data_IF_201398170513
#
_entry.id   IF_201398170513
#
_cell.length_a   1.000
_cell.length_b   1.000
_cell.length_c   1.000
_cell.angle_alpha   90.00
_cell.angle_beta   90.00
_cell.angle_gamma   90.00
#
_symmetry.space_group_name_H-M   'P 1'
#
loop_
_entity.id
_entity.type
_entity.pdbx_description
1 polymer ?
#
# COMPACT_ATOMS: atom_id res chain seq x y z
N UNK A 1 -30.85 5.27 0.12
CA UNK A 1 -29.50 3.87 0.18
C UNK A 1 -28.15 4.71 0.85
N UNK A 2 -28.32 4.12 1.96
CA UNK A 2 -26.71 5.14 2.70
C UNK A 2 -25.52 3.94 2.51
N UNK A 3 -25.33 3.61 0.97
CA UNK A 3 -23.75 3.22 0.87
C UNK A 3 -22.56 3.64 1.76
N UNK A 4 -22.18 2.98 2.55
CA UNK A 4 -20.73 3.10 3.40
C UNK A 4 -20.00 2.70 2.60
N UNK A 5 -19.29 3.09 1.92
CA UNK A 5 -18.07 2.40 0.66
C UNK A 5 -16.63 2.14 1.06
N UNK A 6 -16.60 2.66 2.82
CA UNK A 6 -15.19 2.17 3.41
C UNK A 6 -15.36 1.28 4.35
N UNK A 7 -16.42 0.35 4.09
CA UNK A 7 -16.74 -0.82 5.00
C UNK A 7 -16.36 -2.14 4.45
N UNK A 8 -15.49 -3.11 5.09
CA UNK A 8 -15.46 -4.38 5.01
C UNK A 8 -15.95 -4.93 5.87
N UNK A 9 -16.65 -6.22 4.70
CA UNK A 9 -17.69 -7.50 5.84
C UNK A 9 -17.31 -8.87 5.70
N UNK A 10 -16.38 -9.24 6.63
CA UNK A 10 -15.97 -10.57 6.74
C UNK A 10 -16.87 -11.13 7.34
N UNK A 11 -16.91 -12.51 6.75
CA UNK A 11 -17.68 -14.14 8.03
C UNK A 11 -16.40 -15.08 7.69
N UNK A 12 -16.82 -15.69 9.22
CA UNK A 12 -16.04 -16.94 9.01
C UNK A 12 -16.77 -18.45 9.12
N UNK A 13 -16.31 -19.50 8.72
CA UNK A 13 -17.29 -20.69 8.91
C UNK A 13 -16.54 -20.99 9.77
N UNK A 14 -16.56 -22.33 11.11
CA UNK A 14 -16.67 -22.59 11.76
C UNK A 14 -17.12 -21.82 13.46
N UNK A 15 -16.76 -20.99 13.68
CA UNK A 15 -17.82 -20.55 14.53
C UNK A 15 -18.52 -18.80 13.47
N UNK A 16 -19.29 -18.71 13.97
CA UNK A 16 -20.40 -17.81 12.67
C UNK A 16 -20.36 -16.63 13.39
N UNK A 17 -19.81 -15.42 13.01
CA UNK A 17 -20.31 -14.07 13.27
C UNK A 17 -19.84 -13.29 11.62
N UNK A 18 -20.39 -12.23 11.87
CA UNK A 18 -20.13 -10.91 10.81
C UNK A 18 -20.03 -9.90 11.47
N UNK A 19 -18.23 -9.27 10.87
CA UNK A 19 -17.96 -8.04 11.63
C UNK A 19 -17.99 -7.07 10.07
N UNK A 20 -18.68 -5.82 10.79
CA UNK A 20 -18.61 -4.67 9.83
C UNK A 20 -17.21 -3.57 10.69
N UNK A 21 -16.44 -3.61 9.77
CA UNK A 21 -15.25 -2.44 10.40
C UNK A 21 -15.46 -1.32 9.48
N UNK A 22 -15.22 -0.09 10.05
CA UNK A 22 -14.90 1.53 9.77
C UNK A 22 -13.64 1.65 9.16
N UNK A 23 -12.90 1.80 8.20
CA UNK A 23 -11.38 1.87 7.85
C UNK A 23 -11.52 3.77 7.73
N UNK A 24 -10.23 3.93 7.83
CA UNK A 24 -10.03 5.32 8.35
C UNK A 24 -8.80 5.53 7.52
N UNK A 25 -9.00 6.73 6.57
CA UNK A 25 -7.77 6.53 5.89
C UNK A 25 -7.33 8.17 5.91
N UNK A 26 -7.78 9.24 6.50
CA UNK A 26 -7.75 10.47 7.22
C UNK A 26 -6.09 10.45 7.68
N UNK A 27 -5.69 11.36 7.22
CA UNK A 27 -4.39 12.11 8.06
C UNK A 27 -4.57 13.43 8.75
N UNK A 28 -3.17 14.40 8.70
CA UNK A 28 -2.81 15.48 9.46
C UNK A 28 -3.76 16.17 8.05
N UNK A 29 -4.09 17.24 8.79
CA UNK A 29 -4.26 18.75 7.40
C UNK A 29 -3.54 18.89 6.62
N UNK A 30 -2.09 18.78 7.59
CA UNK A 30 -0.94 19.51 6.86
C UNK A 30 -0.24 18.56 5.72
N UNK A 31 -0.08 17.41 5.85
CA UNK A 31 -0.02 16.39 4.77
C UNK A 31 -1.30 16.25 3.58
N UNK A 32 -2.69 16.84 4.06
CA UNK A 32 -3.47 16.61 2.70
C UNK A 32 -3.41 18.38 2.35
N UNK A 33 -3.04 19.10 2.90
CA UNK A 33 -2.36 20.46 2.31
C UNK A 33 -1.28 20.19 1.23
N UNK A 34 -0.31 19.44 1.35
CA UNK A 34 0.57 18.89 0.12
C UNK A 34 0.34 18.41 -0.83
N UNK A 35 -1.11 17.33 -0.78
CA UNK A 35 -1.63 17.27 -1.97
C UNK A 35 -2.33 18.18 -2.55
N UNK A 36 -3.38 19.21 -1.79
CA UNK A 36 -3.62 19.74 -2.08
C UNK A 36 -3.10 21.47 -3.15
N UNK A 37 -1.52 21.17 -2.79
CA UNK A 37 -0.88 21.97 -2.95
C UNK A 37 -0.10 21.74 -4.14
N UNK A 38 -0.15 20.30 -4.80
CA UNK A 38 -0.04 20.43 -6.34
C UNK A 38 -1.06 19.61 -6.73
N UNK A 39 -2.03 20.73 -6.21
CA UNK A 39 -3.47 20.74 -7.42
C UNK A 39 -4.48 19.40 -7.07
N UNK A 40 -4.36 18.47 -6.03
CA UNK A 40 -4.91 17.34 -5.92
C UNK A 40 -6.21 17.61 -5.16
N UNK A 41 -7.38 16.85 -5.10
CA UNK A 41 -8.50 17.28 -3.98
C UNK A 41 -8.26 15.61 -3.34
N UNK A 42 -8.12 16.38 -1.92
CA UNK A 42 -8.99 15.14 -1.11
C UNK A 42 -9.84 14.99 -0.37
N UNK A 43 -10.43 14.03 -0.72
CA UNK A 43 -11.67 13.53 0.51
C UNK A 43 -11.79 12.37 0.96
N UNK A 44 -11.26 12.67 2.11
CA UNK A 44 -11.02 11.50 3.35
C UNK A 44 -12.86 10.83 3.68
N UNK A 45 -13.68 11.72 3.68
CA UNK A 45 -14.85 11.51 4.17
C UNK A 45 -15.17 10.25 3.56
N UNK A 46 -15.50 10.55 2.09
CA UNK A 46 -16.10 9.65 1.16
C UNK A 46 -14.75 8.64 0.45
N UNK A 47 -13.81 8.25 1.33
CA UNK A 47 -12.60 7.32 0.83
C UNK A 47 -13.51 5.96 0.24
N UNK A 48 -12.85 5.37 -0.63
CA UNK A 48 -13.52 4.30 -1.12
C UNK A 48 -12.36 3.15 -1.13
N UNK A 49 -12.82 1.54 -0.78
CA UNK A 49 -11.97 0.21 -0.99
C UNK A 49 -11.70 -0.01 -2.42
N UNK A 50 -10.33 0.02 -2.66
CA UNK A 50 -10.00 -0.53 -3.80
C UNK A 50 -9.14 -1.94 -3.81
N UNK A 51 -8.56 -2.18 -2.72
CA UNK A 51 -8.14 -3.41 -2.69
C UNK A 51 -8.19 -4.23 -0.86
N UNK A 52 -8.41 -5.05 -0.79
CA UNK A 52 -8.25 -5.72 0.54
C UNK A 52 -7.14 -7.00 0.54
N UNK A 53 -6.47 -7.10 1.35
CA UNK A 53 -5.61 -8.45 1.51
C UNK A 53 -5.53 -8.58 3.25
N UNK A 54 -6.02 -9.62 3.53
CA UNK A 54 -6.21 -10.03 4.75
C UNK A 54 -5.09 -11.35 5.65
N UNK A 55 -5.28 -11.58 6.57
CA UNK A 55 -4.75 -12.84 7.48
C UNK A 55 -6.06 -12.55 8.97
N UNK A 56 -5.76 -13.95 9.27
CA UNK A 56 -6.59 -14.15 10.82
C UNK A 56 -6.17 -12.78 11.78
N UNK A 57 -5.48 -12.32 11.84
CA UNK A 57 -5.11 -11.04 12.78
C UNK A 57 -4.95 -9.62 12.23
N UNK A 58 -4.77 -8.96 10.80
CA UNK A 58 -4.63 -8.44 10.04
C UNK A 58 -5.52 -7.74 9.29
N UNK A 59 -5.88 -6.91 8.69
CA UNK A 59 -6.21 -6.43 7.32
C UNK A 59 -5.56 -5.32 6.83
N UNK A 60 -5.01 -5.72 5.87
CA UNK A 60 -4.51 -4.44 4.79
C UNK A 60 -5.22 -3.79 3.69
N UNK A 61 -5.36 -2.74 3.53
CA UNK A 61 -6.64 -1.70 2.67
C UNK A 61 -6.20 -0.81 1.69
N UNK A 62 -5.53 -0.64 0.55
CA UNK A 62 -5.80 0.45 -0.43
C UNK A 62 -7.30 1.02 -0.61
N UNK A 63 -6.86 2.39 -0.14
CA UNK A 63 -8.32 3.04 0.43
C UNK A 63 -7.62 4.55 -1.05
N UNK A 64 -8.85 4.46 -1.91
CA UNK A 64 -9.01 6.09 -2.72
C UNK A 64 -9.37 7.22 -1.80
N UNK A 65 -8.80 8.33 -1.79
CA UNK A 65 -9.43 9.61 -1.33
C UNK A 65 -9.08 10.44 -1.87
N UNK A 66 -10.01 9.75 -2.90
CA UNK A 66 -9.97 10.93 -4.33
C UNK A 66 -8.22 11.74 -4.88
N UNK A 67 -7.31 11.84 -3.86
CA UNK A 67 -6.27 12.52 -4.63
C UNK A 67 -5.14 11.40 -5.33
N UNK A 68 -5.14 10.32 -4.10
CA UNK A 68 -4.55 8.83 -4.66
C UNK A 68 -5.29 7.52 -3.06
N UNK A 69 -4.47 7.13 -3.78
CA UNK A 69 -4.80 5.51 -2.90
C UNK A 69 -3.83 5.69 -1.84
N UNK A 70 -4.17 5.40 -0.59
CA UNK A 70 -3.87 5.14 0.95
C UNK A 70 -3.58 3.72 1.18
N UNK A 71 -2.25 3.25 2.15
CA UNK A 71 -2.44 1.94 2.48
C UNK A 71 -3.35 2.00 4.10
N UNK A 72 -3.85 1.40 4.63
CA UNK A 72 -4.42 1.23 5.69
C UNK A 72 -4.43 0.09 6.36
N UNK A 73 -3.60 -0.16 7.58
CA UNK A 73 -3.45 -1.11 8.21
C UNK A 73 -4.57 -1.74 9.59
N UNK A 74 -5.17 -2.43 9.53
CA UNK A 74 -6.18 -2.74 10.92
C UNK A 74 -6.08 -3.82 11.69
N UNK A 75 -5.50 -3.79 12.74
CA UNK A 75 -5.59 -5.23 13.57
C UNK A 75 -6.57 -5.39 14.36
N UNK A 76 -6.89 -6.63 14.08
CA UNK A 76 -8.22 -7.50 14.34
C UNK A 76 -8.44 -7.53 15.82
N UNK A 77 -7.28 -7.86 16.39
CA UNK A 77 -6.95 -8.41 17.79
C UNK A 77 -7.38 -7.09 18.51
N UNK A 78 -6.96 -5.95 18.54
CA UNK A 78 -7.19 -4.46 19.27
C UNK A 78 -7.74 -3.55 18.83
N UNK A 79 -8.45 -3.81 17.39
CA UNK A 79 -9.35 -2.68 16.85
C UNK A 79 -8.41 -1.45 15.82
N UNK A 80 -6.99 -1.29 16.60
CA UNK A 80 -6.33 -0.28 16.09
C UNK A 80 -6.39 -0.23 14.78
N UNK A 81 -6.44 0.85 14.19
CA UNK A 81 -5.83 1.13 12.52
C UNK A 81 -4.51 2.37 12.36
N UNK A 82 -3.85 2.43 11.30
CA UNK A 82 -2.98 3.34 10.83
C UNK A 82 -2.83 3.28 9.59
N UNK A 83 -2.15 4.02 9.33
CA UNK A 83 -1.46 4.27 7.83
C UNK A 83 -0.15 3.46 7.42
N UNK A 84 -0.31 2.56 6.65
CA UNK A 84 0.90 1.66 6.18
C UNK A 84 2.34 2.23 5.41
N UNK A 85 1.79 3.51 4.85
CA UNK A 85 2.80 4.41 3.97
C UNK A 85 2.76 5.76 4.24
N UNK A 86 3.36 6.83 3.95
CA UNK A 86 3.10 8.64 3.91
C UNK A 86 2.22 8.34 3.52
N UNK A 87 1.02 9.43 3.66
CA UNK A 87 0.03 9.65 3.29
C UNK A 87 -0.02 10.49 2.05
N UNK A 88 0.75 11.06 1.90
CA UNK A 88 1.09 11.95 0.49
C UNK A 88 1.96 10.85 -0.76
N UNK A 89 2.28 9.79 -0.54
CA UNK A 89 2.39 9.07 -2.04
C UNK A 89 1.64 7.99 -1.67
N UNK A 90 1.60 7.87 -3.57
CA UNK A 90 0.39 6.93 -4.06
C UNK A 90 0.71 5.84 -3.45
N UNK A 91 -0.05 4.79 -3.12
CA UNK A 91 0.48 3.55 -3.49
C UNK A 91 -0.64 2.49 -4.10
N UNK A 92 0.39 1.49 -4.87
CA UNK A 92 -0.48 0.89 -5.75
C UNK A 92 -1.05 -0.71 -5.70
N UNK A 93 -0.83 -2.00 -5.53
CA UNK A 93 -1.32 -3.15 -5.30
C UNK A 93 -0.35 -3.34 -4.64
N UNK A 94 -1.19 -3.82 -3.31
CA UNK A 94 -1.26 -4.78 -2.30
C UNK A 94 -0.68 -6.12 -2.25
N UNK A 95 -0.21 -6.79 -1.45
CA UNK A 95 -0.23 -8.17 -0.65
C UNK A 95 0.27 -8.45 0.58
N UNK A 96 -0.38 -9.43 1.25
CA UNK A 96 -0.28 -9.85 2.63
C UNK A 96 0.06 -10.87 2.76
N UNK A 97 0.89 -11.75 3.08
CA UNK A 97 0.99 -12.99 3.31
C UNK A 97 2.64 -13.18 4.35
N UNK A 98 2.41 -14.25 5.16
CA UNK A 98 3.52 -14.25 5.96
C UNK A 98 3.62 -13.27 7.20
N UNK A 99 3.32 -12.63 7.35
CA UNK A 99 3.16 -11.67 8.36
C UNK A 99 3.56 -10.28 8.07
N UNK A 100 3.76 -10.26 6.69
CA UNK A 100 4.35 -8.88 5.65
C UNK A 100 3.02 -8.14 4.92
N UNK A 101 3.22 -7.38 4.99
CA UNK A 101 2.44 -6.48 3.91
C UNK A 101 3.36 -5.72 2.93
N UNK A 102 3.29 -6.00 1.76
CA UNK A 102 3.68 -5.63 0.66
C UNK A 102 3.13 -4.95 -0.22
N UNK A 103 3.46 -3.57 -0.88
CA UNK A 103 2.99 -3.07 -1.92
C UNK A 103 3.81 -2.28 -2.78
N UNK A 104 3.67 -1.73 -4.06
CA UNK A 104 4.11 -1.07 -4.73
C UNK A 104 3.69 0.77 -4.60
N UNK A 105 4.85 1.42 -4.30
CA UNK A 105 4.33 3.07 -4.30
C UNK A 105 5.51 3.97 -4.83
N UNK A 106 5.18 5.22 -5.29
CA UNK A 106 6.00 5.84 -5.38
C UNK A 106 6.68 6.92 -4.74
N UNK A 107 7.82 6.41 -3.54
CA UNK A 107 7.77 7.00 -3.03
C UNK A 107 8.71 8.54 -3.40
N UNK A 108 8.88 9.83 -2.60
CA UNK A 108 9.43 10.94 -3.11
C UNK A 108 8.89 11.36 -4.20
N UNK A 109 7.81 10.91 -4.64
CA UNK A 109 7.08 11.44 -5.68
C UNK A 109 6.65 13.07 -5.35
N UNK A 110 6.90 14.37 -6.32
CA UNK A 110 6.53 15.35 -6.54
C UNK A 110 5.95 15.86 -7.64
N UNK A 111 5.16 16.50 -8.25
CA UNK A 111 4.61 16.26 -9.30
C UNK A 111 4.92 18.06 -9.79
N UNK A 112 5.04 18.82 -8.81
CA UNK A 112 5.23 20.43 -9.05
C UNK A 112 7.54 20.25 -9.10
N UNK A 113 7.98 18.97 -8.81
CA UNK A 113 9.47 19.27 -8.75
C UNK A 113 9.88 17.67 -8.96
N UNK A 114 9.33 17.24 -10.63
CA UNK A 114 9.57 15.96 -10.98
C UNK A 114 10.91 15.56 -11.11
N UNK A 115 11.18 14.46 -10.74
CA UNK A 115 12.28 14.17 -11.09
C UNK A 115 12.38 12.32 -11.45
N UNK A 116 13.00 11.81 -12.53
CA UNK A 116 12.71 10.70 -13.04
C UNK A 116 12.45 9.58 -11.96
N UNK A 117 13.86 9.16 -11.78
CA UNK A 117 13.78 8.11 -10.45
C UNK A 117 12.77 7.91 -8.99
N UNK A 118 12.34 9.00 -9.02
CA UNK A 118 10.77 9.24 -8.18
C UNK A 118 9.52 8.85 -8.84
N UNK A 119 9.19 8.42 -10.43
CA UNK A 119 8.16 8.57 -11.41
C UNK A 119 7.74 7.51 -11.54
N UNK A 120 8.38 6.02 -11.42
CA UNK A 120 8.54 4.61 -11.54
C UNK A 120 7.50 4.38 -10.29
N UNK A 121 7.40 3.23 -10.18
CA UNK A 121 6.83 2.03 -8.66
C UNK A 121 7.36 1.25 -8.27
N UNK A 122 8.06 1.34 -7.04
CA UNK A 122 9.10 0.73 -6.33
C UNK A 122 8.39 -0.40 -5.31
N UNK A 123 8.99 -1.38 -5.10
CA UNK A 123 8.30 -2.34 -4.09
C UNK A 123 8.96 -1.91 -2.72
N UNK A 124 7.98 -1.86 -1.99
CA UNK A 124 8.24 -1.72 0.07
C UNK A 124 7.09 -2.99 0.34
N UNK A 125 7.92 -3.31 1.88
CA UNK A 125 7.12 -4.22 2.45
C UNK A 125 7.34 -3.48 3.78
N UNK A 126 6.55 -4.06 4.78
CA UNK A 126 6.52 -4.10 5.93
C UNK A 126 6.10 -5.74 6.85
N UNK A 127 7.09 -5.64 7.80
CA UNK A 127 7.33 -6.53 8.76
C UNK A 127 5.94 -6.01 9.65
N UNK A 128 5.04 -7.07 9.84
CA UNK A 128 4.07 -6.51 10.93
C UNK A 128 4.67 -6.62 12.69
N UNK A 129 4.70 -7.81 13.10
CA UNK A 129 5.86 -8.08 14.33
C UNK A 129 6.58 -7.30 14.90
N UNK A 130 7.25 -7.18 13.85
CA UNK A 130 8.66 -5.86 14.16
C UNK A 130 8.52 -4.53 14.13
N UNK A 131 7.14 -3.70 12.80
CA UNK A 131 7.22 -2.90 12.51
C UNK A 131 8.11 -1.98 11.42
N UNK A 132 8.90 -3.13 11.29
CA UNK A 132 9.96 -2.37 10.55
C UNK A 132 9.17 -2.86 8.77
N UNK A 133 9.50 -1.65 7.98
CA UNK A 133 9.26 -1.24 7.06
C UNK A 133 10.76 -0.65 5.84
N UNK A 134 10.78 -0.91 4.93
CA UNK A 134 11.75 -0.78 4.11
C UNK A 134 11.53 -0.81 2.52
N UNK A 135 11.77 0.32 1.75
CA UNK A 135 12.05 -0.08 0.25
C UNK A 135 12.74 -1.05 -0.73
N UNK A 136 12.49 -1.70 -1.06
CA UNK A 136 12.99 -3.34 -1.74
C UNK A 136 13.60 -3.10 -2.96
N UNK A 137 12.95 -1.70 -4.08
CA UNK A 137 13.47 -1.55 -5.48
C UNK A 137 13.96 -0.10 -5.33
N UNK A 138 14.62 0.11 -5.85
CA UNK A 138 15.01 1.65 -6.05
C UNK A 138 16.31 2.11 -7.32
N UNK A 139 15.09 2.53 -8.54
CA UNK A 139 15.90 2.35 -9.74
C UNK A 139 15.14 3.31 -10.81
N UNK A 140 15.18 3.15 -11.71
CA UNK A 140 14.05 3.69 -13.27
C UNK A 140 13.09 3.09 -13.69
N UNK A 141 12.85 2.34 -13.21
CA UNK A 141 12.39 0.85 -13.67
C UNK A 141 10.21 1.03 -12.99
N UNK A 142 9.58 0.45 -13.21
CA UNK A 142 8.27 0.21 -13.09
C UNK A 142 8.30 -1.30 -12.45
N UNK A 143 8.53 -1.42 -11.21
CA UNK A 143 8.36 -2.40 -10.39
C UNK A 143 6.68 -2.46 -9.83
N UNK A 144 5.93 -3.39 -9.95
CA UNK A 144 4.51 -3.62 -9.79
C UNK A 144 3.69 -5.19 -9.32
N UNK A 145 2.54 -4.97 -9.02
CA UNK A 145 1.84 -6.21 -8.62
C UNK A 145 2.94 -7.59 -7.66
N UNK A 146 3.13 -6.79 -6.64
CA UNK A 146 3.78 -7.34 -5.92
C UNK A 146 3.36 -8.56 -5.20
N UNK A 147 3.51 -9.82 -4.53
CA UNK A 147 3.65 -11.19 -3.97
C UNK A 147 4.12 -11.07 -2.87
N UNK A 148 3.30 -11.42 -1.89
CA UNK A 148 4.20 -11.70 -0.76
C UNK A 148 4.15 -13.05 -0.41
N UNK A 149 5.59 -13.78 -0.58
CA UNK A 149 6.24 -15.19 -0.34
C UNK A 149 6.83 -15.47 1.17
N UNK A 150 6.49 -16.65 1.14
CA UNK A 150 7.48 -17.53 2.62
C UNK A 150 9.12 -16.36 2.74
N UNK A 151 9.51 -16.73 1.71
CA UNK A 151 10.79 -16.50 2.15
C UNK A 151 11.36 -15.30 1.14
N UNK A 152 10.46 -14.84 0.29
CA UNK A 152 11.00 -13.45 -0.69
C UNK A 152 9.24 -12.87 -0.72
N UNK A 153 9.50 -12.26 -2.09
CA UNK A 153 8.43 -11.44 -2.98
C UNK A 153 9.10 -11.64 -4.09
N UNK A 154 7.79 -12.01 -4.76
CA UNK A 154 7.57 -11.78 -6.51
C UNK A 154 6.97 -10.35 -6.68
N UNK A 155 7.63 -10.09 -7.96
CA UNK A 155 6.89 -8.46 -8.49
C UNK A 155 7.07 -8.47 -9.73
N UNK A 156 6.90 -7.80 -10.56
CA UNK A 156 6.09 -7.86 -12.06
C UNK A 156 7.45 -6.03 -12.59
N UNK A 157 8.55 -5.81 -13.23
CA UNK A 157 9.48 -4.83 -13.85
C UNK A 157 8.69 -4.93 -15.24
N UNK A 158 8.48 -3.52 -15.53
CA UNK A 158 7.74 -3.10 -17.06
C UNK A 158 8.92 -1.99 -17.08
N UNK A 159 9.86 -2.33 -18.78
CA UNK A 159 10.74 -1.90 -19.20
C UNK A 159 10.07 -0.56 -19.71
N UNK A 160 10.90 0.51 -20.38
CA UNK A 160 10.54 1.30 -21.39
C UNK A 160 9.81 0.90 -22.55
N UNK A 161 10.05 -0.12 -22.81
CA UNK A 161 9.65 -0.88 -24.33
C UNK A 161 8.73 -1.48 -24.63
N UNK A 162 7.84 -1.27 -22.90
CA UNK A 162 6.99 -2.83 -22.54
C UNK A 162 7.18 -4.20 -22.47
N UNK A 163 8.77 -4.37 -22.24
CA UNK A 163 9.07 -5.97 -22.39
C UNK A 163 8.16 -5.96 -20.64
N UNK A 164 7.98 -7.34 -20.00
CA UNK A 164 7.72 -7.50 -18.87
C UNK A 164 8.09 -8.68 -17.99
N UNK A 165 9.11 -8.87 -17.15
CA UNK A 165 9.78 -9.85 -16.27
C UNK A 165 8.87 -10.14 -15.15
N UNK A 166 9.53 -11.08 -14.67
CA UNK A 166 8.38 -11.41 -13.27
C UNK A 166 10.00 -11.86 -12.46
N UNK A 167 10.21 -10.99 -11.04
CA UNK A 167 11.45 -11.09 -10.69
C UNK A 167 11.11 -11.68 -8.87
N UNK A 168 12.08 -12.55 -8.05
CA UNK A 168 11.61 -12.82 -7.07
C UNK A 168 12.99 -12.22 -6.15
N UNK A 169 12.45 -11.65 -5.26
CA UNK A 169 13.43 -11.47 -4.02
C UNK A 169 13.59 -12.04 -3.06
N UNK A 170 14.91 -12.70 -2.82
CA UNK A 170 14.49 -13.44 -1.28
C UNK A 170 14.34 -12.46 -0.13
N UNK A 171 13.90 -12.74 0.59
CA UNK A 171 14.19 -11.53 1.97
C UNK A 171 15.42 -11.76 2.72
N UNK A 172 16.45 -10.64 2.88
CA UNK A 172 18.19 -11.07 3.98
C UNK A 172 18.85 -10.44 2.53
N UNK A 173 18.16 -10.89 1.34
CA UNK A 173 19.46 -10.65 0.18
C UNK A 173 20.10 -9.29 0.30
N UNK A 174 21.15 -8.65 0.14
CA UNK A 174 21.55 -7.56 -0.30
C UNK A 174 20.56 -6.54 -1.61
N UNK A 175 20.52 -5.48 -1.26
CA UNK A 175 19.57 -4.82 -2.44
C UNK A 175 21.13 -4.10 -3.59
N UNK A 176 20.15 -4.40 -4.90
CA UNK A 176 21.01 -3.30 -5.82
C UNK A 176 21.03 -2.10 -5.52
N UNK A 177 21.64 -1.54 -5.41
CA UNK A 177 22.19 0.29 -5.41
C UNK A 177 22.50 0.73 -6.12
N UNK A 178 21.59 1.76 -6.57
CA UNK A 178 21.98 2.53 -7.96
C UNK A 178 23.59 2.66 -8.27
N UNK A 179 23.53 2.32 -9.65
CA UNK A 179 25.12 2.14 -10.44
C UNK A 179 24.81 3.41 -11.20
#
# INVERSE_FOLDING_TARGET
SSEQPSRVHIGTIGGIGSQSIFLNASTTLEQNRVLEEWGQTVDDENATIVQVAFDSQHIAVRMNVTALDRLVIYDRSTGEQRLGFDPIFPVGNISFAYEYVVWEAKDHFNPLSFSDKYGDWEIHQLHLPTNYSEQLTSDTIDQVNPIALEEGIAYIEVEDDGEVTINVLNRGAELATYS
#
